data_IF_469750553865
#
_entry.id   IF_469750553865
#
_cell.length_a   1.000
_cell.length_b   1.000
_cell.length_c   1.000
_cell.angle_alpha   90.00
_cell.angle_beta   90.00
_cell.angle_gamma   90.00
#
_symmetry.space_group_name_H-M   'P 1'
#
loop_
_entity.id
_entity.type
_entity.pdbx_description
1 polymer ?
#
# COMPACT_ATOMS: atom_id res chain seq x y z
N UNK A 1 5.43 28.74 -2.78
CA UNK A 1 5.76 28.58 -3.97
C UNK A 1 5.45 27.51 -4.61
N UNK A 2 4.92 27.96 -6.08
CA UNK A 2 4.22 27.40 -7.03
C UNK A 2 5.13 26.53 -7.50
N UNK A 3 6.21 26.57 -8.07
CA UNK A 3 7.60 25.39 -8.52
C UNK A 3 7.57 24.31 -7.14
N UNK A 4 7.95 24.67 -6.07
CA UNK A 4 8.38 24.03 -4.85
C UNK A 4 6.68 23.12 -5.27
N UNK A 5 5.52 23.32 -4.90
CA UNK A 5 4.37 22.74 -4.41
C UNK A 5 4.24 21.62 -6.05
N UNK A 6 4.41 22.33 -7.03
CA UNK A 6 4.39 21.55 -8.46
C UNK A 6 5.47 20.24 -8.35
N UNK A 7 6.64 20.69 -8.22
CA UNK A 7 7.75 19.44 -7.96
C UNK A 7 6.91 18.70 -6.75
N UNK A 8 6.68 18.84 -5.60
CA UNK A 8 6.52 18.55 -4.95
C UNK A 8 5.27 17.28 -5.61
N UNK A 9 4.37 17.67 -6.21
CA UNK A 9 3.15 16.85 -6.39
C UNK A 9 3.89 15.86 -7.44
N UNK A 10 4.67 16.31 -8.86
CA UNK A 10 5.02 15.11 -9.65
C UNK A 10 5.66 14.30 -8.60
N UNK A 11 6.26 14.01 -7.57
CA UNK A 11 7.01 13.17 -7.16
C UNK A 11 6.27 12.62 -6.24
N UNK A 12 5.12 12.88 -5.98
CA UNK A 12 3.90 12.33 -5.35
C UNK A 12 3.52 11.23 -6.40
N UNK A 13 3.40 11.52 -7.42
CA UNK A 13 2.31 11.00 -8.60
C UNK A 13 3.44 10.10 -9.21
N UNK A 14 4.21 10.12 -9.20
CA UNK A 14 5.48 9.00 -9.49
C UNK A 14 5.75 8.08 -8.31
N UNK A 15 5.96 8.16 -7.51
CA UNK A 15 5.71 7.45 -6.14
C UNK A 15 4.56 6.79 -5.88
N UNK A 16 3.23 6.86 -6.79
CA UNK A 16 2.01 5.98 -6.57
C UNK A 16 1.96 5.20 -8.06
N UNK A 17 2.96 5.61 -8.91
CA UNK A 17 2.87 4.47 -9.57
C UNK A 17 2.81 3.14 -9.80
N UNK A 18 3.59 2.70 -8.99
CA UNK A 18 4.10 1.29 -8.42
C UNK A 18 3.09 0.68 -7.99
N UNK A 19 1.86 1.29 -7.56
CA UNK A 19 0.73 1.18 -6.02
C UNK A 19 -0.28 1.00 -7.44
N UNK A 20 -0.41 1.69 -8.49
CA UNK A 20 -1.54 1.87 -9.36
C UNK A 20 -1.11 0.80 -10.47
N UNK A 21 0.09 0.17 -10.70
CA UNK A 21 0.51 -0.64 -11.48
C UNK A 21 0.73 -2.36 -10.98
N UNK A 22 0.30 -2.69 -9.34
CA UNK A 22 0.28 -3.41 -8.83
C UNK A 22 -1.25 -3.88 -8.66
N UNK A 23 -1.26 -5.33 -9.14
CA UNK A 23 -2.75 -6.08 -9.24
C UNK A 23 -2.96 -5.80 -7.85
N UNK A 24 -2.76 -6.43 -7.24
CA UNK A 24 -2.82 -6.61 -5.54
C UNK A 24 -2.09 -6.86 -4.73
N UNK A 25 -2.58 -5.76 -3.65
CA UNK A 25 -1.72 -5.63 -2.55
C UNK A 25 -2.69 -5.88 -1.23
N UNK A 26 -2.16 -6.71 -0.40
CA UNK A 26 -2.89 -7.36 1.19
C UNK A 26 -1.93 -6.68 2.14
N UNK A 27 -2.78 -5.79 3.01
CA UNK A 27 -2.19 -4.94 4.09
C UNK A 27 -2.48 -5.47 5.23
N UNK A 28 -1.79 -5.50 6.22
CA UNK A 28 -2.34 -5.32 7.66
C UNK A 28 -1.97 -4.14 8.80
N UNK A 29 -2.76 -4.09 9.93
CA UNK A 29 -2.03 -2.93 10.41
C UNK A 29 -2.84 -4.07 11.91
N UNK A 30 -2.02 -3.77 12.88
CA UNK A 30 -2.16 -4.00 14.40
C UNK A 30 -3.05 -3.11 15.01
N UNK A 31 -4.42 -3.36 15.28
CA UNK A 31 -5.31 -2.73 16.22
C UNK A 31 -4.66 -2.51 17.82
N UNK A 32 -4.91 -1.28 18.50
CA UNK A 32 -4.68 -0.89 19.60
C UNK A 32 -5.08 -1.79 21.26
N UNK A 33 -6.76 -2.25 20.34
CA UNK A 33 -7.38 -3.34 21.34
C UNK A 33 -7.00 -4.88 21.20
N UNK A 34 -5.86 -5.11 20.32
CA UNK A 34 -5.61 -6.22 19.48
C UNK A 34 -6.79 -7.01 18.78
N UNK A 35 -6.33 -7.67 17.63
CA UNK A 35 -6.16 -7.91 16.59
C UNK A 35 -5.71 -7.50 15.26
N UNK A 36 -6.39 -7.34 14.14
CA UNK A 36 -5.84 -6.31 12.61
C UNK A 36 -6.93 -6.02 11.81
N UNK A 37 -6.42 -4.95 11.20
CA UNK A 37 -7.24 -4.21 10.37
C UNK A 37 -6.28 -4.55 9.20
N UNK A 38 -7.42 -5.28 8.27
CA UNK A 38 -6.90 -5.76 6.99
C UNK A 38 -7.37 -4.85 5.47
N UNK A 39 -6.53 -4.82 5.06
CA UNK A 39 -7.24 -3.69 3.48
C UNK A 39 -6.85 -4.24 2.20
N UNK A 40 -7.31 -4.97 0.83
CA UNK A 40 -6.90 -5.27 -0.22
C UNK A 40 -7.20 -4.25 -0.94
N UNK A 41 -5.79 -3.63 -1.82
CA UNK A 41 -5.62 -2.42 -2.64
C UNK A 41 -5.32 -3.46 -4.02
N UNK A 42 -5.99 -3.11 -4.70
CA UNK A 42 -6.26 -3.44 -6.51
C UNK A 42 -6.08 -2.25 -7.15
N UNK A 43 -4.92 -2.01 -8.13
CA UNK A 43 -4.63 -0.95 -9.01
C UNK A 43 -4.38 0.40 -8.39
N UNK A 44 -4.05 0.46 -7.30
CA UNK A 44 -4.19 1.47 -6.10
C UNK A 44 -5.88 2.24 -6.10
N UNK A 45 -6.55 1.42 -6.01
CA UNK A 45 -8.02 1.30 -5.80
C UNK A 45 -8.45 0.54 -4.42
N UNK A 46 -8.89 1.15 -2.91
CA UNK A 46 -9.47 -0.22 -2.15
C UNK A 46 -10.48 -1.12 -2.15
N UNK A 47 -10.02 -2.31 -2.67
CA UNK A 47 -10.98 -3.34 -3.08
C UNK A 47 -11.77 -4.27 -1.75
N UNK A 48 -11.04 -3.69 -1.05
CA UNK A 48 -11.81 -4.39 0.60
C UNK A 48 -11.80 -4.27 1.88
N UNK A 49 -11.81 -4.27 2.96
CA UNK A 49 -11.32 -3.95 4.47
C UNK A 49 -12.03 -5.05 5.26
N UNK A 50 -11.44 -5.37 6.01
CA UNK A 50 -12.01 -6.55 7.35
C UNK A 50 -11.21 -6.24 8.88
N UNK A 51 -11.95 -6.96 9.38
CA UNK A 51 -10.97 -6.99 10.72
C UNK A 51 -10.73 -8.15 11.29
N UNK A 52 -9.68 -8.64 11.71
CA UNK A 52 -9.54 -9.76 12.24
C UNK A 52 -9.74 -9.77 13.92
N UNK A 53 -10.19 -10.17 14.81
CA UNK A 53 -10.49 -10.07 16.36
C UNK A 53 -9.19 -10.45 17.08
N UNK A 54 -8.86 -10.09 17.93
CA UNK A 54 -7.48 -10.46 18.92
C UNK A 54 -8.36 -12.07 19.24
N UNK A 55 -7.14 -12.98 18.73
CA UNK A 55 -7.21 -14.30 19.22
C UNK A 55 -7.74 -14.96 17.81
N UNK A 56 -8.35 -14.65 17.19
CA UNK A 56 -8.15 -15.09 15.65
C UNK A 56 -6.54 -15.58 14.91
N UNK A 57 -6.94 -16.25 13.75
CA UNK A 57 -5.94 -16.35 13.10
C UNK A 57 -5.92 -15.60 12.00
N UNK A 58 -5.74 -14.17 11.49
CA UNK A 58 -6.00 -13.37 10.45
C UNK A 58 -5.57 -13.84 9.13
N UNK A 59 -4.87 -15.05 9.03
CA UNK A 59 -4.97 -15.47 7.72
C UNK A 59 -6.47 -16.14 7.31
N UNK A 60 -7.53 -16.64 8.22
CA UNK A 60 -8.33 -16.73 7.63
C UNK A 60 -9.55 -15.31 7.25
N UNK A 61 -9.23 -14.58 8.00
CA UNK A 61 -9.43 -13.13 7.51
C UNK A 61 -9.17 -12.37 6.09
N UNK A 62 -8.06 -12.94 6.30
CA UNK A 62 -6.93 -12.58 5.11
C UNK A 62 -8.01 -13.18 3.48
N UNK A 63 -7.80 -14.81 3.67
CA UNK A 63 -8.20 -15.37 2.65
C UNK A 63 -9.53 -15.25 2.50
N UNK A 64 -11.07 -14.55 3.19
CA UNK A 64 -12.06 -14.69 3.14
C UNK A 64 -12.04 -12.95 2.43
N UNK A 65 -11.23 -12.00 2.34
CA UNK A 65 -11.28 -10.57 2.04
C UNK A 65 -10.83 -10.77 0.88
N UNK A 66 -10.07 -11.68 0.66
CA UNK A 66 -9.26 -11.58 -0.89
C UNK A 66 -10.72 -11.70 -1.75
N UNK A 67 -11.07 -13.41 -1.16
CA UNK A 67 -12.01 -14.11 -1.99
C UNK A 67 -13.32 -13.39 -1.99
N UNK A 68 -13.28 -12.19 -1.52
CA UNK A 68 -15.03 -11.33 -1.57
C UNK A 68 -14.49 -9.82 -2.16
N UNK A 69 -13.52 -9.28 -2.01
CA UNK A 69 -12.75 -8.01 -2.62
C UNK A 69 -13.04 -7.81 -3.69
N UNK A 70 -13.55 -6.23 -4.10
CA UNK A 70 -13.99 -5.90 -5.48
C UNK A 70 -12.90 -6.33 -6.43
N UNK A 71 -14.05 -6.39 -7.49
CA UNK A 71 -12.82 -6.39 -8.93
C UNK A 71 -12.28 -5.32 -9.17
N UNK A 72 -11.38 -4.87 -9.98
CA UNK A 72 -10.73 -3.72 -10.37
C UNK A 72 -9.76 -4.45 -11.17
N UNK A 73 -10.37 -3.11 -12.85
CA UNK A 73 -9.48 -3.47 -13.92
C UNK A 73 -8.00 -3.03 -14.01
N UNK A 74 -7.04 -3.67 -14.82
CA UNK A 74 -5.56 -3.06 -14.49
C UNK A 74 -6.10 -1.34 -15.48
N UNK A 75 -5.59 -0.75 -14.84
CA UNK A 75 -5.32 0.70 -15.32
C UNK A 75 -5.04 0.50 -17.09
N UNK A 76 -5.89 1.69 -18.20
CA UNK A 76 -5.31 1.92 -19.14
C UNK A 76 -4.80 2.76 -19.17
N UNK A 77 -3.51 2.59 -19.64
CA UNK A 77 -2.54 4.09 -19.64
C UNK A 77 -2.17 4.54 -18.02
N UNK A 78 -1.59 6.01 -17.87
CA UNK A 78 -1.05 6.54 -17.09
C UNK A 78 -1.87 6.33 -16.03
N UNK A 79 -2.82 6.56 -15.49
CA UNK A 79 -3.75 6.42 -14.54
C UNK A 79 -4.91 5.57 -14.43
N UNK A 80 -4.44 5.57 -13.02
CA UNK A 80 -5.68 3.69 -12.47
C UNK A 80 -7.16 4.42 -12.86
N UNK A 81 -7.78 3.34 -12.33
CA UNK A 81 -9.09 3.51 -11.87
C UNK A 81 -9.82 4.05 -11.02
N UNK A 82 -8.95 4.61 -9.56
CA UNK A 82 -9.04 5.51 -8.52
C UNK A 82 -8.70 6.48 -9.40
N UNK A 83 -9.20 7.55 -8.26
CA UNK A 83 -9.00 9.07 -8.05
C UNK A 83 -7.62 9.07 -7.53
N UNK A 84 -6.78 10.07 -8.13
CA UNK A 84 -5.52 10.35 -7.48
C UNK A 84 -5.80 10.67 -5.61
N UNK A 85 -6.21 11.24 -5.07
CA UNK A 85 -7.30 11.27 -3.48
C UNK A 85 -7.29 9.72 -3.04
N UNK A 86 -7.90 9.08 -3.71
CA UNK A 86 -8.54 7.80 -3.43
C UNK A 86 -6.79 7.25 -2.90
N UNK A 87 -6.16 7.00 -4.24
CA UNK A 87 -4.90 6.47 -4.17
C UNK A 87 -3.75 7.00 -3.31
N UNK A 88 -4.02 8.16 -3.03
CA UNK A 88 -2.62 9.03 -1.84
C UNK A 88 -3.50 8.48 -0.88
N UNK A 89 -4.63 8.69 -0.23
CA UNK A 89 -4.98 8.07 1.05
C UNK A 89 -4.66 6.67 1.22
N UNK A 90 -4.70 6.23 0.64
CA UNK A 90 -4.34 4.69 0.70
C UNK A 90 -2.75 4.55 0.84
N UNK A 91 -2.30 4.98 -0.18
CA UNK A 91 -0.48 5.52 0.16
C UNK A 91 -0.26 5.78 1.49
N UNK A 92 -0.77 6.70 1.69
CA UNK A 92 -0.57 7.31 3.21
C UNK A 92 -0.54 5.95 4.62
N UNK A 93 -2.05 5.21 4.52
CA UNK A 93 -2.21 4.08 5.38
C UNK A 93 -1.33 3.32 4.91
N UNK A 94 -0.83 3.44 3.71
CA UNK A 94 0.73 1.78 3.76
C UNK A 94 1.68 2.37 4.14
N UNK A 95 1.93 3.38 3.71
CA UNK A 95 3.40 3.45 4.59
C UNK A 95 3.41 4.40 5.97
N UNK A 96 2.37 4.16 6.62
CA UNK A 96 2.34 4.33 7.90
C UNK A 96 2.71 3.37 8.65
N UNK A 97 3.97 4.04 9.74
CA UNK A 97 4.47 3.11 10.88
C UNK A 97 3.51 2.11 11.28
N UNK A 98 3.62 0.47 11.23
CA UNK A 98 2.75 -0.43 12.14
C UNK A 98 2.07 -1.11 10.91
N UNK A 99 1.69 -0.56 9.12
CA UNK A 99 1.71 -1.49 8.62
C UNK A 99 2.33 -2.69 8.17
N UNK A 100 2.06 -3.79 7.78
CA UNK A 100 2.64 -4.83 7.41
C UNK A 100 1.99 -5.00 6.18
N UNK A 101 2.83 -5.75 5.46
CA UNK A 101 2.71 -6.50 3.65
C UNK A 101 2.32 -7.48 4.07
N UNK A 102 1.29 -8.23 3.75
CA UNK A 102 1.07 -9.98 3.93
C UNK A 102 1.23 -10.21 2.95
N UNK A 103 0.45 -9.76 1.70
CA UNK A 103 0.77 -10.62 -0.23
C UNK A 103 0.73 -9.50 -0.73
N UNK A 104 1.57 -9.23 -2.31
CA UNK A 104 1.39 -8.76 -3.06
C UNK A 104 1.96 -9.55 -4.03
N UNK A 105 0.62 -9.11 -5.14
CA UNK A 105 0.96 -10.34 -6.88
C UNK A 105 1.32 -9.41 -7.62
N UNK A 106 2.49 -9.26 -8.27
CA UNK A 106 3.20 -8.81 -9.14
C UNK A 106 2.87 -8.57 -10.21
N UNK A 107 2.75 -7.00 -11.03
CA UNK A 107 2.07 -7.39 -12.63
C UNK A 107 3.35 -8.39 -13.51
N UNK A 108 2.21 -9.06 -14.03
CA UNK A 108 2.70 -10.10 -15.27
C UNK A 108 3.84 -9.58 -16.20
N UNK A 109 4.84 -10.05 -15.74
CA UNK A 109 6.12 -9.76 -16.76
C UNK A 109 6.94 -8.71 -15.62
N UNK A 110 7.31 -8.43 -14.40
CA UNK A 110 8.11 -7.68 -13.36
C UNK A 110 9.04 -9.29 -13.06
N UNK A 111 9.90 -9.43 -13.12
CA UNK A 111 10.91 -10.55 -12.54
C UNK A 111 11.20 -9.88 -11.12
N UNK A 112 10.34 -9.95 -10.36
CA UNK A 112 10.28 -9.75 -9.08
C UNK A 112 9.75 -11.35 -8.55
N UNK A 113 10.64 -11.39 -8.07
CA UNK A 113 10.39 -12.91 -6.55
C UNK A 113 8.85 -13.60 -7.03
N UNK A 114 8.77 -14.81 -6.52
CA UNK A 114 7.69 -15.31 -6.08
C UNK A 114 6.71 -14.94 -5.34
N UNK A 115 5.60 -14.73 -5.00
CA UNK A 115 4.59 -14.20 -4.11
C UNK A 115 4.84 -14.50 -2.61
N UNK A 116 5.49 -13.44 -1.98
CA UNK A 116 5.86 -13.98 -0.69
C UNK A 116 4.74 -14.13 0.12
N UNK A 117 4.34 -15.42 0.14
CA UNK A 117 3.09 -16.04 0.90
C UNK A 117 4.04 -16.56 2.11
N UNK A 118 3.93 -15.44 2.90
CA UNK A 118 3.90 -16.10 4.61
C UNK A 118 3.06 -14.96 5.58
N UNK A 119 3.48 -15.24 6.45
CA UNK A 119 3.47 -14.74 7.94
C UNK A 119 4.49 -13.62 8.48
N UNK A 120 5.30 -13.73 8.23
CA UNK A 120 6.38 -12.83 8.11
C UNK A 120 5.81 -11.59 7.12
N UNK A 121 5.39 -10.39 7.67
CA UNK A 121 4.80 -9.49 6.87
C UNK A 121 6.02 -8.40 6.90
N UNK A 122 7.21 -8.74 5.54
CA UNK A 122 8.19 -7.26 5.71
C UNK A 122 7.27 -5.91 6.11
N UNK A 123 7.93 -4.67 6.54
CA UNK A 123 7.82 -3.60 6.91
C UNK A 123 7.61 -3.37 5.79
N UNK A 124 6.59 -2.15 5.06
CA UNK A 124 6.98 -1.34 4.42
C UNK A 124 8.04 -0.34 4.15
N UNK A 125 9.22 -0.61 2.73
CA UNK A 125 10.26 0.44 2.66
C UNK A 125 9.34 1.94 3.04
N UNK A 126 10.24 2.93 3.86
CA UNK A 126 9.92 3.99 4.12
C UNK A 126 9.69 4.65 2.59
N UNK A 127 8.23 5.20 3.05
CA UNK A 127 7.17 6.06 2.13
C UNK A 127 8.67 7.70 1.54
N UNK A 128 7.79 7.98 0.40
CA UNK A 128 9.34 9.47 -0.12
C UNK A 128 9.44 9.75 0.59
N UNK A 129 8.76 10.65 1.79
CA UNK A 129 8.36 11.30 2.81
C UNK A 129 9.51 11.59 3.88
N UNK A 130 10.22 9.86 3.88
CA UNK A 130 10.93 9.35 5.37
C UNK A 130 12.28 9.89 4.54
N UNK A 131 12.28 9.78 3.37
CA UNK A 131 13.52 10.19 2.29
C UNK A 131 14.02 11.72 2.18
N UNK A 132 12.82 12.46 2.64
CA UNK A 132 13.47 13.58 2.83
C UNK A 132 13.39 14.54 3.30
N UNK A 133 13.43 13.66 5.04
CA UNK A 133 13.99 14.30 6.12
C UNK A 133 14.79 14.10 7.20
N UNK A 134 16.50 14.56 6.76
CA UNK A 134 17.51 14.72 7.46
C UNK A 134 18.45 15.48 6.99
N UNK A 135 18.09 16.54 6.01
CA UNK A 135 19.44 17.48 6.14
C UNK A 135 19.28 18.18 7.42
N UNK A 136 19.74 17.91 8.21
CA UNK A 136 19.66 19.15 9.72
C UNK A 136 21.13 19.89 9.38
N UNK A 137 20.61 20.97 10.25
CA UNK A 137 21.83 22.02 9.71
C UNK A 137 23.17 21.53 10.26
N UNK A 138 24.15 21.47 9.46
CA UNK A 138 25.65 21.70 9.51
C UNK A 138 26.12 21.57 10.96
N UNK A 139 27.15 20.31 11.60
CA UNK A 139 27.98 20.79 12.32
C UNK A 139 28.98 21.62 11.43
N UNK A 140 29.23 22.53 12.28
CA UNK A 140 30.60 23.28 11.85
C UNK A 140 31.65 22.78 12.70
#
# INVERSE_FOLDING_TARGET
>A
DRLRALLQCARRVEALRPLVATPQVVAARRLDAGGWELAVVRHGRLAGVALSPAGADPMDAVEALTATAEYVPAPSGSWGVASAEETDILADWLWRPGTRLVDVTPERGTPLGAPVTGAHAYPLPPGPEALIGDDGPGRR
#
